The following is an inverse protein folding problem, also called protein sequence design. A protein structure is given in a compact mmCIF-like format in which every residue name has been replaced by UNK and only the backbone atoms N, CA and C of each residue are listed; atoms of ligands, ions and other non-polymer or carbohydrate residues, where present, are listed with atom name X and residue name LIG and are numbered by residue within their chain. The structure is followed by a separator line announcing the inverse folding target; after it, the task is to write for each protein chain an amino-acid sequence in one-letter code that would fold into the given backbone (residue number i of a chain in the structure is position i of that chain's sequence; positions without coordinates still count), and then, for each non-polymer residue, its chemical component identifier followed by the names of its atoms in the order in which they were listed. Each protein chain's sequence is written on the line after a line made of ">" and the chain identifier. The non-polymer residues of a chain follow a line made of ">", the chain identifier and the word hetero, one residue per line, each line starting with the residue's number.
data_IF_122280156113
#
_entry.id   IF_122280156113
#
_cell.length_a   1.000
_cell.length_b   1.000
_cell.length_c   1.000
_cell.angle_alpha   90.00
_cell.angle_beta   90.00
_cell.angle_gamma   90.00
#
_symmetry.space_group_name_H-M   'P 1'
#
loop_
_entity.id
_entity.type
_entity.pdbx_description
1 polymer ?
#
# COMPACT_ATOMS: atom_id res chain seq x y z
N UNK A 1 -32.10 -0.99 -30.56
CA UNK A 1 -32.92 0.19 -29.71
C UNK A 1 -31.67 1.35 -29.33
N UNK A 2 -31.97 2.43 -30.35
CA UNK A 2 -31.62 3.35 -29.68
C UNK A 2 -31.85 4.13 -28.55
N UNK A 3 -30.84 4.24 -26.99
CA UNK A 3 -31.04 4.83 -25.80
C UNK A 3 -31.92 6.53 -26.01
N UNK A 4 -32.73 6.30 -24.74
CA UNK A 4 -33.56 8.14 -24.91
C UNK A 4 -32.50 8.78 -24.18
N UNK A 5 -32.52 9.90 -24.33
CA UNK A 5 -31.73 11.14 -23.40
C UNK A 5 -32.10 10.98 -22.55
N UNK A 6 -33.52 10.60 -21.85
CA UNK A 6 -33.50 10.18 -20.29
C UNK A 6 -32.75 9.02 -19.88
N UNK A 7 -32.82 7.99 -20.68
CA UNK A 7 -31.49 6.92 -20.23
C UNK A 7 -30.45 7.30 -20.02
N UNK A 8 -30.14 7.91 -21.08
CA UNK A 8 -28.04 8.86 -21.49
C UNK A 8 -28.02 9.33 -19.89
N UNK A 9 -29.08 10.08 -20.15
CA UNK A 9 -28.39 11.28 -18.59
C UNK A 9 -28.97 10.78 -17.31
N UNK A 10 -29.38 9.31 -17.22
CA UNK A 10 -29.41 8.48 -16.02
C UNK A 10 -28.13 7.81 -15.88
N UNK A 11 -27.51 7.72 -17.31
CA UNK A 11 -26.37 6.66 -17.35
C UNK A 11 -25.31 7.60 -17.17
N UNK A 12 -25.52 8.42 -17.11
CA UNK A 12 -24.25 9.57 -17.11
C UNK A 12 -23.92 9.72 -15.03
N UNK A 13 -25.09 10.06 -14.82
CA UNK A 13 -25.45 10.35 -13.35
C UNK A 13 -24.68 9.30 -12.59
N UNK A 14 -25.41 8.01 -13.09
CA UNK A 14 -24.94 6.64 -12.19
C UNK A 14 -23.13 6.01 -12.62
N UNK A 15 -22.85 6.52 -13.59
CA UNK A 15 -21.78 6.66 -14.01
C UNK A 15 -20.64 7.58 -13.45
N UNK A 16 -20.95 8.70 -13.03
CA UNK A 16 -20.42 9.87 -12.35
C UNK A 16 -20.40 9.24 -10.78
N UNK A 17 -21.40 8.82 -10.40
CA UNK A 17 -21.60 8.14 -9.18
C UNK A 17 -20.75 7.37 -8.88
N UNK A 18 -20.77 6.66 -9.95
CA UNK A 18 -19.60 5.16 -9.91
C UNK A 18 -18.47 5.02 -10.36
N UNK A 19 -17.87 6.02 -10.26
CA UNK A 19 -16.40 5.88 -11.33
C UNK A 19 -15.39 5.05 -11.09
N UNK A 20 -14.84 5.07 -9.27
CA UNK A 20 -14.11 4.37 -9.14
C UNK A 20 -14.21 2.73 -9.57
N UNK A 21 -15.34 2.69 -9.24
CA UNK A 21 -16.42 0.77 -9.45
C UNK A 21 -16.21 0.63 -10.88
N UNK A 22 -16.33 1.51 -11.80
CA UNK A 22 -16.29 1.46 -13.57
C UNK A 22 -15.03 1.28 -14.04
N UNK A 23 -13.74 1.81 -13.33
CA UNK A 23 -12.68 2.24 -13.62
C UNK A 23 -11.87 0.60 -13.31
N UNK A 24 -12.04 0.19 -12.07
CA UNK A 24 -11.70 -1.02 -11.28
C UNK A 24 -12.54 -2.16 -12.34
N UNK A 25 -13.78 -1.97 -13.19
CA UNK A 25 -14.79 -3.43 -13.87
C UNK A 25 -13.57 -2.85 -14.91
N UNK A 26 -13.60 -1.77 -15.46
CA UNK A 26 -12.80 -1.79 -17.15
C UNK A 26 -11.57 -2.37 -16.95
N UNK A 27 -10.83 -2.05 -16.48
CA UNK A 27 -9.20 -2.39 -16.26
C UNK A 27 -9.13 -3.82 -15.95
N UNK A 28 -10.23 -4.58 -14.88
CA UNK A 28 -10.53 -6.30 -15.12
C UNK A 28 -10.79 -6.49 -16.11
N UNK A 29 -12.02 -6.03 -17.24
CA UNK A 29 -12.39 -6.73 -18.11
C UNK A 29 -11.01 -6.51 -19.43
N UNK A 30 -10.34 -5.19 -19.39
CA UNK A 30 -9.31 -5.37 -20.56
C UNK A 30 -8.10 -6.15 -20.25
N UNK A 31 -7.56 -6.41 -18.83
CA UNK A 31 -6.99 -7.29 -18.21
C UNK A 31 -7.32 -8.97 -19.09
N UNK A 32 -8.42 -9.44 -19.04
CA UNK A 32 -9.03 -10.74 -18.64
C UNK A 32 -9.17 -10.95 -20.66
N UNK A 33 -9.01 -9.96 -21.64
CA UNK A 33 -9.46 -10.06 -22.86
C UNK A 33 -7.78 -10.16 -22.95
N UNK A 34 -6.64 -9.58 -22.70
CA UNK A 34 -5.39 -9.54 -22.84
C UNK A 34 -4.87 -11.03 -22.75
N UNK A 35 -5.27 -11.43 -20.91
CA UNK A 35 -4.40 -12.15 -21.00
C UNK A 35 -4.77 -13.41 -22.22
N UNK A 36 -6.13 -13.55 -22.20
CA UNK A 36 -6.59 -14.31 -23.26
C UNK A 36 -6.81 -14.87 -24.23
N UNK A 37 -6.35 -12.87 -24.88
CA UNK A 37 -6.31 -13.04 -27.02
C UNK A 37 -4.98 -12.89 -27.14
N UNK A 38 -3.96 -12.10 -26.48
CA UNK A 38 -3.10 -11.58 -26.85
C UNK A 38 -1.48 -11.76 -26.13
N UNK A 39 -1.70 -12.21 -24.85
CA UNK A 39 -0.80 -12.49 -24.22
C UNK A 39 0.23 -13.75 -24.55
N UNK A 40 1.55 -12.90 -24.47
CA UNK A 40 2.13 -14.19 -24.77
C UNK A 40 2.51 -15.34 -23.54
N UNK A 41 4.08 -16.07 -23.58
CA UNK A 41 4.42 -16.49 -22.58
C UNK A 41 5.15 -15.76 -22.06
N UNK A 42 5.88 -14.73 -22.36
CA UNK A 42 6.29 -13.86 -21.52
C UNK A 42 5.78 -12.81 -20.78
N UNK A 43 4.46 -12.51 -21.20
CA UNK A 43 3.33 -11.43 -20.28
C UNK A 43 2.94 -12.81 -19.20
N UNK A 44 2.75 -13.66 -19.69
CA UNK A 44 2.13 -14.59 -18.49
C UNK A 44 3.32 -15.36 -17.43
N UNK A 45 4.42 -15.60 -17.60
CA UNK A 45 5.77 -15.35 -16.69
C UNK A 45 5.22 -14.03 -15.92
N UNK A 46 5.73 -12.59 -16.50
CA UNK A 46 5.27 -11.33 -16.07
C UNK A 46 4.13 -11.17 -14.90
N UNK A 47 3.01 -11.40 -15.31
CA UNK A 47 2.02 -11.63 -14.59
C UNK A 47 1.69 -12.41 -13.68
N UNK A 48 2.16 -13.54 -14.10
CA UNK A 48 2.42 -14.63 -12.78
C UNK A 48 3.40 -13.69 -11.23
N UNK A 49 4.08 -13.12 -11.69
CA UNK A 49 5.33 -12.51 -10.60
C UNK A 49 4.34 -11.72 -10.06
N UNK A 50 3.74 -10.47 -11.02
CA UNK A 50 2.91 -9.38 -10.63
C UNK A 50 1.75 -10.32 -9.39
N UNK A 51 1.42 -10.95 -9.85
CA UNK A 51 0.19 -12.01 -9.13
C UNK A 51 0.96 -12.53 -7.10
N UNK A 52 1.79 -13.04 -7.78
CA UNK A 52 2.34 -13.71 -6.38
C UNK A 52 2.82 -12.34 -5.81
N UNK A 53 3.67 -11.31 -6.21
CA UNK A 53 3.77 -10.08 -5.33
C UNK A 53 2.41 -9.63 -4.95
N UNK A 54 1.27 -9.36 -5.74
CA UNK A 54 0.47 -8.99 -5.11
C UNK A 54 -0.59 -9.76 -3.93
N UNK A 55 -0.66 -11.15 -3.66
CA UNK A 55 -0.70 -11.78 -3.33
C UNK A 55 0.05 -11.36 -1.62
N UNK A 56 1.41 -11.29 -2.11
CA UNK A 56 2.12 -11.35 -0.69
C UNK A 56 1.90 -10.01 0.14
N UNK A 57 1.85 -9.19 -0.51
CA UNK A 57 1.11 -7.57 0.09
C UNK A 57 -0.38 -7.52 0.39
N UNK A 58 -1.14 -8.41 -0.04
CA UNK A 58 -2.61 -8.26 0.63
C UNK A 58 -2.39 -9.53 1.58
N UNK A 59 -1.59 -10.05 1.81
CA UNK A 59 -1.37 -10.80 3.30
C UNK A 59 -0.58 -9.81 4.14
N UNK A 60 0.35 -9.24 3.97
CA UNK A 60 0.91 -8.05 4.87
C UNK A 60 -0.40 -7.28 5.18
N UNK A 61 -0.84 -6.51 4.75
CA UNK A 61 -1.82 -6.04 4.61
C UNK A 61 -2.80 -6.37 5.32
N UNK A 62 -3.47 -7.68 5.61
CA UNK A 62 -4.32 -8.31 6.66
C UNK A 62 -3.26 -8.50 8.18
N UNK A 63 -1.58 -8.71 8.14
CA UNK A 63 -1.25 -8.41 9.65
C UNK A 63 -0.99 -7.01 10.45
N UNK A 64 -0.99 -5.89 9.32
CA UNK A 64 -1.00 -4.73 9.33
C UNK A 64 -2.38 -4.42 10.34
N UNK A 65 -3.66 -5.17 10.30
CA UNK A 65 -4.68 -5.13 11.17
C UNK A 65 -4.22 -5.31 12.96
N UNK A 66 -3.21 -6.39 13.06
CA UNK A 66 -2.71 -6.34 14.46
C UNK A 66 -2.16 -4.92 14.85
N UNK A 67 -0.97 -4.89 13.93
CA UNK A 67 -0.28 -3.20 14.03
C UNK A 67 -1.20 -2.34 14.44
N UNK A 68 -2.43 -2.09 13.50
CA UNK A 68 -3.77 -1.33 13.70
C UNK A 68 -3.84 -1.17 15.20
N UNK A 69 -4.17 -2.37 16.05
CA UNK A 69 -4.84 -2.48 16.96
C UNK A 69 -4.11 -1.67 18.16
N UNK A 70 -2.61 -2.03 18.02
CA UNK A 70 -1.63 -1.15 19.02
C UNK A 70 -1.69 0.17 18.83
N UNK A 71 -2.16 0.40 17.51
CA UNK A 71 -2.04 2.27 17.16
C UNK A 71 -3.19 2.36 18.09
N UNK A 72 -4.48 2.13 18.20
CA UNK A 72 -6.15 2.30 18.46
C UNK A 72 -5.83 1.97 20.04
N UNK A 73 -4.99 1.60 20.56
CA UNK A 73 -4.40 1.93 22.15
C UNK A 73 -3.31 2.39 22.52
N UNK A 74 -3.77 3.85 22.96
CA UNK A 74 -3.06 4.59 23.60
C UNK A 74 -2.49 4.48 24.63
N UNK A 75 -2.58 3.62 25.81
CA UNK A 75 -2.17 3.05 27.06
C UNK A 75 -0.99 2.41 26.48
N UNK A 76 -1.17 1.76 25.95
CA UNK A 76 -0.14 0.63 25.53
C UNK A 76 1.38 1.24 24.61
N UNK A 77 0.66 2.33 23.45
CA UNK A 77 1.44 3.15 23.24
C UNK A 77 2.70 4.06 24.07
N UNK A 78 1.87 4.53 25.63
CA UNK A 78 2.47 5.48 26.51
C UNK A 78 3.24 4.48 27.00
N UNK A 79 2.81 3.27 28.00
CA UNK A 79 3.42 2.44 28.59
C UNK A 79 4.48 1.46 28.13
N UNK A 80 5.03 1.58 26.40
CA UNK A 80 5.86 0.80 26.22
C UNK A 80 6.68 2.23 25.40
N UNK A 81 6.37 3.30 25.63
CA UNK A 81 7.33 4.59 25.14
C UNK A 81 7.95 4.45 23.27
N UNK A 82 6.51 4.24 22.72
CA UNK A 82 6.69 4.04 21.14
C UNK A 82 5.53 4.50 20.28
N UNK A 83 5.84 5.30 19.58
CA UNK A 83 4.70 5.58 18.36
C UNK A 83 4.94 4.82 16.55
N UNK A 84 4.11 4.58 16.08
CA UNK A 84 4.02 3.24 15.33
C UNK A 84 2.80 4.26 14.30
N UNK A 85 3.74 4.08 12.83
CA UNK A 85 3.53 5.12 11.71
C UNK A 85 3.28 3.78 10.54
N UNK A 86 2.37 4.15 9.63
CA UNK A 86 2.25 3.08 8.56
C UNK A 86 2.08 3.52 7.31
N UNK A 87 3.10 3.47 6.34
CA UNK A 87 3.11 3.93 5.11
C UNK A 87 2.71 2.92 4.18
N UNK A 88 1.88 3.73 3.24
CA UNK A 88 1.15 2.40 2.33
C UNK A 88 1.91 1.38 1.62
N UNK A 89 2.84 2.18 0.74
CA UNK A 89 4.61 1.87 0.29
C UNK A 89 5.63 3.44 0.89
N UNK A 90 6.55 2.67 0.03
CA UNK A 90 7.57 3.25 0.49
C UNK A 90 7.88 4.68 0.31
N UNK A 91 7.50 5.24 -1.27
CA UNK A 91 6.88 6.18 -1.90
C UNK A 91 6.60 7.37 -0.86
N UNK A 92 5.59 6.79 -0.35
CA UNK A 92 4.93 7.46 0.48
C UNK A 92 5.33 8.12 1.93
N UNK A 93 6.41 7.63 2.77
CA UNK A 93 7.75 7.62 3.43
C UNK A 93 8.70 8.67 2.71
N UNK A 94 8.79 8.50 1.83
CA UNK A 94 9.79 9.36 1.05
C UNK A 94 8.94 10.82 0.78
N UNK A 95 7.92 10.77 0.38
CA UNK A 95 7.41 12.25 0.12
C UNK A 95 6.85 12.27 1.09
N UNK A 96 6.67 12.07 2.31
CA UNK A 96 6.82 12.48 4.21
C UNK A 96 7.98 13.38 4.11
N UNK A 97 9.25 12.40 3.91
CA UNK A 97 10.39 13.39 4.49
C UNK A 97 10.27 14.20 3.24
N UNK A 98 10.61 14.07 2.03
CA UNK A 98 10.68 15.34 1.46
C UNK A 98 9.81 16.71 1.69
N UNK A 99 8.58 15.99 2.65
CA UNK A 99 7.56 17.70 2.66
C UNK A 99 7.75 17.81 3.96
N UNK A 100 8.06 17.18 5.00
CA UNK A 100 8.41 17.56 6.91
C UNK A 100 9.59 16.97 7.03
N UNK A 101 10.29 16.24 6.75
CA UNK A 101 11.69 16.36 7.05
C UNK A 101 12.57 17.14 7.05
N UNK A 102 13.86 17.45 8.36
CA UNK A 102 14.92 18.82 8.31
C UNK A 102 15.52 18.67 7.09
N UNK A 103 15.92 19.83 6.57
CA UNK A 103 16.89 20.33 5.47
C UNK A 103 17.96 19.82 5.33
N UNK A 104 18.83 19.17 6.63
CA UNK A 104 19.94 18.65 6.74
C UNK A 104 20.04 17.57 6.06
N UNK A 105 19.34 16.71 5.64
CA UNK A 105 19.47 15.65 5.18
C UNK A 105 18.62 15.14 4.29
N UNK A 106 19.91 14.45 2.74
CA UNK A 106 19.51 14.20 1.60
C UNK A 106 18.54 13.40 1.93
N UNK A 107 17.53 13.52 1.77
CA UNK A 107 15.95 12.25 1.99
C UNK A 107 16.23 11.49 0.96
N UNK A 108 16.42 11.45 -0.28
CA UNK A 108 16.29 10.55 -1.61
C UNK A 108 17.64 9.35 -1.77
N UNK A 109 18.98 10.53 -0.93
CA UNK A 109 19.90 9.57 -0.96
C UNK A 109 19.81 8.47 -0.20
N UNK A 110 19.57 9.45 1.48
CA UNK A 110 18.56 8.14 2.58
C UNK A 110 18.08 6.96 2.24
N UNK A 111 16.95 7.36 1.35
CA UNK A 111 15.96 6.36 1.03
C UNK A 111 16.29 5.10 0.39
N UNK A 112 17.22 5.13 -1.24
CA UNK A 112 17.54 4.81 -1.60
C UNK A 112 18.73 3.59 -0.91
N UNK A 113 19.18 4.13 0.02
CA UNK A 113 20.43 3.55 0.67
C UNK A 113 19.70 2.91 2.12
N UNK A 114 18.91 3.20 2.29
CA UNK A 114 18.03 2.78 3.99
C UNK A 114 17.13 1.92 3.86
N UNK A 115 15.99 2.40 2.84
CA UNK A 115 14.50 1.69 2.17
C UNK A 115 14.60 0.67 1.24
N UNK A 116 14.73 1.35 -0.22
CA UNK A 116 14.50 1.02 -1.50
C UNK A 116 15.28 -0.33 -1.08
N UNK A 117 16.54 -0.84 -0.68
CA UNK A 117 16.99 -2.41 -1.41
C UNK A 117 16.13 -3.34 -0.08
N UNK A 118 15.31 -2.88 1.20
CA UNK A 118 14.86 -3.89 1.39
C UNK A 118 12.98 -4.45 2.03
N UNK A 119 12.72 -3.32 1.18
CA UNK A 119 11.06 -3.49 0.78
C UNK A 119 10.93 -2.75 -0.48
N UNK A 120 9.88 -3.70 -0.93
CA UNK A 120 9.26 -3.84 -2.66
C UNK A 120 8.85 -2.32 -2.70
N UNK A 121 8.62 -1.72 -3.99
CA UNK A 121 7.80 -0.78 -4.19
C UNK A 121 6.18 -0.49 -4.00
N UNK A 122 6.02 -1.74 -3.91
CA UNK A 122 4.67 -1.74 -2.87
C UNK A 122 3.95 -2.43 -1.47
N UNK A 123 5.63 -2.53 -1.30
CA UNK A 123 5.16 -3.49 0.07
C UNK A 123 4.86 -2.17 1.40
N UNK A 124 4.07 -2.33 2.22
CA UNK A 124 3.88 -1.20 3.05
C UNK A 124 5.37 -1.12 3.92
N UNK A 125 5.75 -0.06 4.71
CA UNK A 125 6.59 0.23 5.57
C UNK A 125 6.23 0.26 6.85
N UNK A 126 6.06 -0.31 8.21
CA UNK A 126 5.44 0.25 9.12
C UNK A 126 7.02 1.14 10.19
N UNK A 127 7.15 2.34 10.51
CA UNK A 127 7.63 2.34 10.82
C UNK A 127 7.41 2.75 12.86
N UNK A 128 8.89 2.01 13.40
CA UNK A 128 8.24 2.35 14.56
C UNK A 128 9.56 3.19 15.98
N UNK A 129 9.33 4.16 16.29
CA UNK A 129 9.53 4.83 16.79
C UNK A 129 9.89 4.27 17.99
N UNK A 130 10.74 4.17 19.02
CA UNK A 130 11.08 3.44 20.61
C UNK A 130 12.10 4.84 20.97
N UNK A 131 11.95 5.54 21.84
CA UNK A 131 13.12 6.27 22.31
C UNK A 131 13.94 7.30 21.09
N UNK A 132 13.03 7.58 20.40
CA UNK A 132 13.90 8.66 19.61
C UNK A 132 14.75 7.97 18.23
N UNK A 133 14.44 6.38 18.16
CA UNK A 133 15.40 5.39 17.17
C UNK A 133 13.88 5.11 16.53
N UNK A 134 14.70 5.26 15.32
CA UNK A 134 13.48 5.14 14.38
C UNK A 134 13.80 4.00 13.55
N UNK A 135 12.62 2.66 13.96
CA UNK A 135 13.37 1.41 12.67
C UNK A 135 11.91 1.38 11.63
N UNK A 136 12.60 0.84 10.80
CA UNK A 136 11.46 0.26 9.79
C UNK A 136 11.41 -1.11 9.26
N UNK A 137 10.28 -1.69 9.45
CA UNK A 137 9.52 -3.52 9.25
C UNK A 137 8.62 -2.90 8.06
N UNK A 138 8.15 -4.24 8.02
CA UNK A 138 7.11 -5.18 7.05
C UNK A 138 5.87 -5.24 8.35
N UNK A 139 4.83 -5.16 7.58
CA UNK A 139 3.88 -5.74 8.61
C UNK A 139 3.80 -6.96 9.14
N UNK A 140 5.27 -7.78 9.02
CA UNK A 140 5.14 -9.16 9.24
C UNK A 140 5.90 -8.77 10.75
N UNK A 141 7.07 -8.63 10.60
CA UNK A 141 8.34 -8.09 11.63
C UNK A 141 7.62 -7.14 12.58
N UNK A 142 6.79 -5.90 11.70
CA UNK A 142 6.42 -5.29 13.18
C UNK A 142 5.73 -5.72 13.87
N UNK A 143 4.53 -6.65 13.44
CA UNK A 143 3.52 -7.55 14.68
C UNK A 143 4.57 -7.92 15.75
N UNK A 144 5.15 -9.06 15.10
CA UNK A 144 5.68 -10.06 16.01
C UNK A 144 7.06 -9.27 16.90
N UNK A 145 7.62 -7.99 16.60
CA UNK A 145 8.02 -6.59 17.55
C UNK A 145 6.77 -6.20 18.47
N UNK A 146 6.22 -6.00 18.27
CA UNK A 146 4.90 -5.31 18.88
C UNK A 146 4.12 -6.21 20.21
N UNK A 147 4.23 -7.40 19.43
CA UNK A 147 3.72 -8.54 20.34
C UNK A 147 4.66 -8.73 21.46
N UNK A 148 5.39 -8.52 21.23
CA UNK A 148 7.29 -8.78 21.86
C UNK A 148 7.13 -7.32 23.42
N UNK A 149 6.23 -6.50 22.81
CA UNK A 149 6.41 -5.37 23.88
C UNK A 149 5.28 -5.42 24.86
N UNK A 150 4.19 -6.17 24.54
CA UNK A 150 2.79 -6.04 25.73
C UNK A 150 3.07 -7.10 26.44
#
# INVERSE_FOLDING_TARGET
>A
MAQTEAQKRAQQKYNAKNKEKRKVTSYRNSARTFIRSYATEADLVEFEALIKERHRINKLLNRLDGVRAYMNDPQFLKDAQVEIEIWRRPVDLLTDRLENGGTDQDWQAWFDKKIAPKFSKEEPVVEITHNGKHRFYNGNRAYDILDWLD
#
